data_IF_468297708553
#
_entry.id   IF_468297708553
#
_cell.length_a   1.000
_cell.length_b   1.000
_cell.length_c   1.000
_cell.angle_alpha   90.00
_cell.angle_beta   90.00
_cell.angle_gamma   90.00
#
_symmetry.space_group_name_H-M   'P 1'
#
loop_
_entity.id
_entity.type
_entity.pdbx_description
1 polymer ?
#
# COMPACT_ATOMS: atom_id res chain seq x y z
N UNK A 1 -65.13 4.32 44.68
CA UNK A 1 -65.72 4.52 46.04
C UNK A 1 -66.16 3.09 46.18
N UNK A 2 -64.97 2.67 46.85
CA UNK A 2 -65.05 1.05 47.84
C UNK A 2 -64.72 0.00 46.57
N UNK A 3 -63.83 -0.97 46.84
CA UNK A 3 -63.11 -1.77 47.86
C UNK A 3 -61.62 -2.49 47.68
N UNK A 4 -60.78 -2.10 48.57
CA UNK A 4 -59.92 -2.53 48.96
C UNK A 4 -60.11 -4.35 48.79
N UNK A 5 -58.67 -4.96 48.59
CA UNK A 5 -58.67 -6.57 49.16
C UNK A 5 -56.85 -6.79 48.97
N UNK A 6 -56.54 -6.47 50.17
CA UNK A 6 -55.12 -7.01 50.25
C UNK A 6 -54.49 -8.71 49.61
N UNK A 7 -53.14 -8.81 49.17
CA UNK A 7 -52.57 -10.02 49.26
C UNK A 7 -51.01 -9.78 49.15
N UNK A 8 -50.65 -10.35 50.58
CA UNK A 8 -48.75 -10.44 50.29
C UNK A 8 -48.74 -11.10 49.25
N UNK A 9 -47.22 -10.91 48.66
CA UNK A 9 -46.71 -12.09 48.03
C UNK A 9 -44.88 -11.38 48.58
N UNK A 10 -44.06 -12.25 49.05
CA UNK A 10 -42.69 -12.46 49.08
C UNK A 10 -42.54 -12.24 47.79
N UNK A 11 -41.09 -11.91 47.29
CA UNK A 11 -40.52 -12.16 45.84
C UNK A 11 -39.41 -11.56 45.51
N UNK A 12 -37.81 -12.05 45.79
CA UNK A 12 -36.65 -12.25 45.27
C UNK A 12 -36.45 -10.97 44.75
N UNK A 13 -35.44 -10.76 45.27
CA UNK A 13 -34.34 -9.34 44.67
C UNK A 13 -33.34 -10.45 43.28
N UNK A 14 -34.18 -9.60 42.29
CA UNK A 14 -33.81 -10.45 41.04
C UNK A 14 -31.87 -9.47 40.74
N UNK A 15 -31.19 -10.42 41.00
CA UNK A 15 -29.83 -9.66 40.82
C UNK A 15 -29.48 -9.40 39.02
N UNK A 16 -29.42 -8.01 39.04
CA UNK A 16 -29.04 -8.09 37.59
C UNK A 16 -27.76 -8.27 37.48
N UNK A 17 -26.96 -9.73 36.43
CA UNK A 17 -25.82 -9.54 36.39
C UNK A 17 -26.01 -9.24 35.03
N UNK A 18 -25.38 -7.73 35.32
CA UNK A 18 -24.68 -7.02 34.01
C UNK A 18 -24.11 -7.59 33.08
N UNK A 19 -23.69 -8.26 32.38
CA UNK A 19 -22.78 -9.14 31.48
C UNK A 19 -22.25 -8.32 30.63
N UNK A 20 -20.53 -7.41 31.09
CA UNK A 20 -20.30 -6.49 30.28
C UNK A 20 -19.58 -7.34 29.31
N UNK A 21 -19.65 -7.75 28.29
CA UNK A 21 -19.15 -8.54 26.66
C UNK A 21 -18.03 -7.45 26.43
N UNK A 22 -17.24 -7.13 27.41
CA UNK A 22 -16.07 -6.60 26.52
C UNK A 22 -15.35 -7.36 25.15
N UNK A 23 -15.79 -6.82 24.42
CA UNK A 23 -15.80 -7.11 23.09
C UNK A 23 -14.42 -6.32 22.51
N UNK A 24 -13.50 -7.55 22.43
CA UNK A 24 -12.63 -7.14 21.94
C UNK A 24 -12.27 -6.69 20.48
N UNK A 25 -11.73 -5.36 20.41
CA UNK A 25 -11.52 -4.93 19.15
C UNK A 25 -11.38 -5.82 17.87
N UNK A 26 -12.04 -6.10 16.68
CA UNK A 26 -11.35 -6.85 15.50
C UNK A 26 -9.88 -6.39 15.31
N UNK A 27 -9.14 -6.92 14.95
CA UNK A 27 -7.71 -6.21 14.81
C UNK A 27 -8.12 -6.27 13.12
N UNK A 28 -8.46 -4.82 13.24
CA UNK A 28 -8.14 -3.92 11.93
C UNK A 28 -6.72 -4.04 11.44
N UNK A 29 -6.14 -4.89 10.19
CA UNK A 29 -5.49 -4.16 9.93
C UNK A 29 -4.82 -3.24 8.82
N UNK A 30 -4.23 -2.48 8.41
CA UNK A 30 -4.01 -1.40 8.12
C UNK A 30 -4.23 -1.30 6.50
N UNK A 31 -3.78 -3.21 5.79
CA UNK A 31 -3.38 -3.82 4.61
C UNK A 31 -4.13 -3.18 3.43
N UNK A 32 -3.96 -3.41 2.70
CA UNK A 32 -4.42 -3.02 1.12
C UNK A 32 -6.26 -2.93 1.13
N UNK A 33 -6.86 -1.90 0.48
CA UNK A 33 -8.50 -2.31 1.08
C UNK A 33 -8.81 -1.79 -0.42
N UNK A 34 -10.22 -2.27 -0.81
CA UNK A 34 -10.93 -2.06 -1.99
C UNK A 34 -9.97 -2.64 -3.55
N UNK A 35 -9.74 -3.50 -3.43
CA UNK A 35 -8.79 -4.23 -4.49
C UNK A 35 -9.70 -4.49 -5.80
N UNK A 36 -9.70 -4.05 -7.32
CA UNK A 36 -10.08 -3.97 -8.07
C UNK A 36 -8.89 -4.59 -9.13
N UNK A 37 -9.08 -5.60 -9.76
CA UNK A 37 -8.21 -6.24 -11.15
C UNK A 37 -8.45 -5.13 -12.38
N UNK A 38 -7.46 -4.87 -12.82
CA UNK A 38 -8.17 -3.72 -14.20
C UNK A 38 -7.11 -4.81 -15.50
N UNK A 39 -6.12 -4.97 -15.04
CA UNK A 39 -5.52 -5.98 -15.78
C UNK A 39 -4.27 -6.93 -15.60
N UNK A 40 -4.76 -8.37 -15.98
CA UNK A 40 -3.59 -9.41 -15.65
C UNK A 40 -4.29 -10.41 -14.94
N UNK A 41 -3.76 -11.31 -14.16
CA UNK A 41 -4.52 -12.00 -13.18
C UNK A 41 -3.92 -11.85 -11.63
N UNK A 42 -4.98 -11.68 -10.63
CA UNK A 42 -4.07 -11.58 -9.21
C UNK A 42 -4.98 -12.42 -8.28
N UNK A 43 -4.41 -12.77 -7.07
CA UNK A 43 -5.19 -13.49 -5.92
C UNK A 43 -4.38 -13.07 -4.81
N UNK A 44 -5.25 -12.82 -3.98
CA UNK A 44 -5.05 -12.27 -2.73
C UNK A 44 -4.94 -13.58 -1.81
N UNK A 45 -4.45 -13.35 -0.63
CA UNK A 45 -4.09 -14.41 0.19
C UNK A 45 -4.17 -13.64 1.18
N UNK A 46 -4.73 -13.99 2.66
CA UNK A 46 -4.54 -12.73 4.08
C UNK A 46 -4.63 -13.71 5.16
N UNK A 47 -3.07 -13.54 5.52
CA UNK A 47 -3.11 -15.05 7.14
C UNK A 47 -2.64 -13.99 8.27
N UNK A 48 -3.52 -13.47 9.34
CA UNK A 48 -2.84 -12.95 10.15
C UNK A 48 -2.25 -11.43 9.51
N UNK A 49 -1.04 -11.02 9.83
CA UNK A 49 -0.58 -9.49 9.28
C UNK A 49 -0.05 -9.57 8.20
N UNK A 50 -0.31 -10.42 7.52
CA UNK A 50 0.82 -10.87 5.95
C UNK A 50 -0.13 -10.76 5.16
N UNK A 51 -0.17 -10.52 3.63
CA UNK A 51 -0.64 -10.31 3.03
C UNK A 51 -0.49 -10.84 1.87
N UNK A 52 -0.32 -11.99 0.70
CA UNK A 52 0.22 -12.18 -0.16
C UNK A 52 -0.54 -12.20 -1.31
N UNK A 53 -0.30 -11.29 -2.11
CA UNK A 53 -0.72 -11.18 -3.52
C UNK A 53 0.53 -11.90 -5.09
N UNK A 54 -0.52 -12.82 -5.51
CA UNK A 54 -0.37 -13.19 -6.69
C UNK A 54 -0.49 -12.68 -8.09
N UNK A 55 0.15 -12.11 -8.32
CA UNK A 55 0.52 -11.44 -9.63
C UNK A 55 0.79 -11.88 -11.09
N UNK A 56 0.44 -11.67 -12.29
CA UNK A 56 0.77 -11.86 -13.00
C UNK A 56 1.46 -10.71 -14.21
N UNK A 57 2.92 -11.36 -14.56
CA UNK A 57 2.86 -10.07 -15.62
C UNK A 57 1.96 -8.95 -16.01
N UNK A 58 2.66 -7.72 -15.88
CA UNK A 58 2.24 -6.35 -16.24
C UNK A 58 0.43 -6.39 -15.63
N UNK A 59 0.50 -6.75 -14.48
CA UNK A 59 -1.29 -6.71 -13.66
C UNK A 59 -0.86 -5.44 -13.26
N UNK A 60 -1.99 -4.61 -13.41
CA UNK A 60 -2.70 -3.75 -12.72
C UNK A 60 -4.32 -3.84 -11.67
N UNK A 61 -3.59 -3.25 -10.18
CA UNK A 61 -4.59 -3.59 -9.15
C UNK A 61 -4.77 -2.18 -8.89
N UNK A 62 -6.09 -1.60 -8.75
CA UNK A 62 -6.61 -0.26 -7.87
C UNK A 62 -7.46 -0.81 -6.91
N UNK A 63 -6.83 0.34 -6.00
CA UNK A 63 -7.06 0.43 -4.43
C UNK A 63 -8.07 1.60 -3.92
N UNK A 64 -8.64 1.21 -3.14
CA UNK A 64 -9.70 2.70 -2.47
C UNK A 64 -8.66 3.29 -0.91
N UNK A 65 -7.28 2.21 -0.73
CA UNK A 65 -6.15 2.57 0.39
C UNK A 65 -5.13 1.43 0.02
N UNK A 66 -4.01 1.54 0.26
CA UNK A 66 -3.03 1.05 0.30
C UNK A 66 -1.88 1.59 1.80
N UNK A 67 -1.99 1.18 2.73
CA UNK A 67 -0.59 1.36 3.81
C UNK A 67 -0.54 -0.05 4.04
N UNK A 68 0.63 -0.71 4.91
CA UNK A 68 1.21 -1.26 5.96
C UNK A 68 1.78 -1.21 6.85
N UNK A 69 0.87 -0.92 7.56
CA UNK A 69 1.28 -1.20 9.47
C UNK A 69 2.65 -1.78 9.87
N UNK A 70 3.19 -0.68 10.53
CA UNK A 70 4.46 -1.14 11.25
C UNK A 70 4.92 -3.10 12.15
N UNK A 71 3.70 -3.64 11.82
CA UNK A 71 3.91 -5.16 11.88
C UNK A 71 3.24 -6.32 11.50
N UNK A 72 2.83 -5.14 9.72
CA UNK A 72 2.44 -6.11 9.02
C UNK A 72 3.50 -6.20 7.42
N UNK A 73 2.58 -7.40 6.83
CA UNK A 73 3.68 -7.64 5.52
C UNK A 73 3.16 -7.56 4.27
N UNK A 74 3.23 -6.80 3.23
CA UNK A 74 2.50 -7.46 1.89
C UNK A 74 3.70 -8.06 1.04
N UNK A 75 3.56 -9.13 0.65
CA UNK A 75 4.16 -9.91 -0.71
C UNK A 75 3.80 -10.38 -1.76
N UNK A 76 4.22 -9.48 -2.86
CA UNK A 76 3.97 -9.63 -4.13
C UNK A 76 4.51 -11.02 -4.54
N UNK A 77 3.75 -11.92 -4.79
CA UNK A 77 4.48 -13.25 -5.98
C UNK A 77 4.15 -13.00 -7.32
N UNK A 78 5.20 -13.20 -8.15
CA UNK A 78 5.44 -12.89 -9.39
C UNK A 78 5.84 -13.84 -10.34
N UNK A 79 5.66 -14.37 -11.34
CA UNK A 79 6.08 -15.32 -12.03
C UNK A 79 7.99 -15.42 -12.21
N UNK A 80 8.34 -14.11 -12.23
CA UNK A 80 10.00 -13.96 -12.22
C UNK A 80 10.29 -12.16 -12.02
N UNK A 81 11.73 -12.26 -11.55
CA UNK A 81 11.90 -10.95 -11.36
C UNK A 81 12.04 -10.27 -12.12
N UNK A 82 11.55 -10.28 -13.26
CA UNK A 82 11.22 -9.24 -14.67
C UNK A 82 9.91 -8.70 -14.70
N UNK A 83 9.05 -9.47 -13.96
CA UNK A 83 7.79 -9.23 -13.93
C UNK A 83 7.29 -8.22 -13.14
N UNK A 84 6.58 -7.27 -13.49
CA UNK A 84 6.08 -5.85 -12.75
C UNK A 84 4.77 -6.01 -12.43
N UNK A 85 4.24 -5.83 -11.57
CA UNK A 85 2.65 -5.08 -10.99
C UNK A 85 2.40 -3.56 -10.42
N UNK A 86 1.82 -2.99 -11.23
CA UNK A 86 0.99 -2.44 -10.95
C UNK A 86 0.00 -2.16 -9.83
N UNK A 87 0.11 -1.02 -8.39
CA UNK A 87 -0.17 -0.70 -7.41
C UNK A 87 -1.02 0.55 -7.79
N UNK A 88 -2.35 1.28 -7.86
CA UNK A 88 -2.49 2.38 -8.47
C UNK A 88 -3.76 2.87 -6.61
N UNK A 89 -3.74 3.32 -6.33
CA UNK A 89 -4.43 3.99 -5.22
C UNK A 89 -5.09 5.27 -5.60
N UNK A 90 -6.31 4.92 -5.68
CA UNK A 90 -7.42 6.27 -5.60
C UNK A 90 -7.87 6.49 -4.20
N UNK A 91 -7.25 7.24 -3.37
CA UNK A 91 -7.79 7.98 -2.59
C UNK A 91 -7.19 8.93 -1.90
N UNK A 92 -7.98 9.90 -1.27
CA UNK A 92 -7.39 11.74 -0.63
C UNK A 92 -6.46 11.25 0.11
N UNK A 93 -5.71 10.48 0.72
CA UNK A 93 -4.93 10.35 1.78
C UNK A 93 -3.31 9.42 1.24
N UNK A 94 -2.69 10.11 1.60
CA UNK A 94 -1.24 9.47 1.12
C UNK A 94 -1.08 7.87 1.43
N UNK A 95 -0.34 7.00 0.73
CA UNK A 95 -0.09 5.88 1.03
C UNK A 95 0.98 5.69 1.98
N UNK A 96 1.16 4.88 3.29
CA UNK A 96 1.61 5.13 4.43
C UNK A 96 2.45 3.18 4.63
N UNK A 97 3.68 2.81 4.31
CA UNK A 97 4.71 2.21 4.45
C UNK A 97 5.55 2.27 5.76
N UNK A 98 4.74 1.51 6.95
CA UNK A 98 5.57 1.61 8.01
C UNK A 98 5.85 -0.12 8.42
N UNK A 99 5.29 -0.99 7.18
CA UNK A 99 5.62 -2.14 7.89
C UNK A 99 6.71 -2.93 6.80
N UNK A 100 6.58 -4.12 6.03
CA UNK A 100 7.36 -4.95 5.26
C UNK A 100 7.08 -4.60 3.93
N UNK A 101 7.06 -4.85 2.75
CA UNK A 101 6.69 -4.60 1.41
C UNK A 101 8.10 -5.67 0.77
N UNK A 102 7.39 -6.72 0.62
CA UNK A 102 8.30 -7.74 -0.35
C UNK A 102 7.46 -8.56 -1.65
N UNK A 103 8.54 -8.56 -2.84
CA UNK A 103 8.67 -8.84 -3.81
C UNK A 103 9.33 -9.81 -4.66
N UNK A 104 9.33 -10.65 -5.07
CA UNK A 104 10.29 -11.64 -5.77
C UNK A 104 10.53 -11.04 -7.31
N UNK A 105 9.52 -9.56 -7.66
CA UNK A 105 9.78 -9.23 -9.12
C UNK A 105 9.65 -7.80 -8.74
N UNK A 106 9.44 -6.78 -9.57
CA UNK A 106 8.96 -5.60 -10.06
C UNK A 106 7.49 -4.71 -9.29
N UNK A 107 7.98 -4.01 -8.15
CA UNK A 107 6.47 -3.62 -8.04
C UNK A 107 6.29 -1.64 -8.40
N UNK A 108 5.65 -1.16 -9.23
CA UNK A 108 5.17 -0.09 -8.74
C UNK A 108 3.85 0.03 -7.83
N UNK A 109 3.90 1.35 -7.24
CA UNK A 109 3.01 2.24 -6.23
C UNK A 109 2.75 3.68 -6.32
N UNK A 110 1.63 3.51 -7.12
CA UNK A 110 0.90 4.87 -7.78
C UNK A 110 0.00 5.85 -6.36
N UNK A 111 0.72 6.54 -5.89
CA UNK A 111 -0.82 7.32 -5.08
C UNK A 111 -0.37 8.63 -5.51
N UNK A 112 -1.41 9.72 -6.12
CA UNK A 112 -1.29 10.53 -6.34
C UNK A 112 -1.24 11.68 -5.31
N UNK A 113 -2.06 11.47 -4.53
CA UNK A 113 -2.04 12.04 -3.18
C UNK A 113 -0.20 11.87 -2.51
N UNK A 114 0.25 11.10 -2.48
CA UNK A 114 1.70 11.12 -1.61
C UNK A 114 2.13 9.65 -1.45
N UNK A 115 3.30 9.15 -1.25
CA UNK A 115 3.94 8.14 -0.32
C UNK A 115 4.52 8.24 0.51
N UNK A 116 4.83 7.68 1.31
CA UNK A 116 5.30 7.90 2.71
C UNK A 116 5.71 6.14 3.09
N UNK A 117 7.32 6.43 3.22
CA UNK A 117 8.14 5.00 4.23
C UNK A 117 8.43 5.56 5.13
N UNK A 118 7.71 5.38 6.37
CA UNK A 118 8.16 5.27 7.61
C UNK A 118 9.34 4.80 7.76
N UNK A 119 9.83 5.48 9.33
CA UNK A 119 11.42 4.71 9.59
C UNK A 119 11.54 3.05 10.04
N UNK A 120 10.22 2.26 10.35
CA UNK A 120 10.45 1.11 10.33
C UNK A 120 10.31 0.22 9.11
N UNK A 121 9.97 1.17 7.74
CA UNK A 121 9.18 0.38 6.72
C UNK A 121 10.76 -0.28 6.26
N UNK A 122 10.20 -1.52 5.77
CA UNK A 122 11.53 -2.40 5.12
C UNK A 122 11.13 -2.54 3.46
N UNK A 123 11.49 -2.25 2.45
CA UNK A 123 11.33 -2.17 1.14
C UNK A 123 12.14 -3.28 0.40
N UNK A 124 11.77 -4.82 0.22
CA UNK A 124 12.57 -5.89 -0.74
C UNK A 124 12.11 -6.38 -1.91
N UNK A 125 12.73 -5.83 -2.91
CA UNK A 125 11.66 -5.97 -4.12
C UNK A 125 13.15 -5.76 -5.18
N UNK A 126 12.57 -6.60 -6.32
CA UNK A 126 13.68 -6.61 -7.45
C UNK A 126 13.98 -5.13 -8.14
N UNK A 127 12.70 -4.49 -8.47
CA UNK A 127 12.91 -3.22 -9.04
C UNK A 127 11.20 -2.15 -8.20
N UNK A 128 11.68 -1.01 -7.38
CA UNK A 128 10.57 -0.37 -7.25
C UNK A 128 10.65 1.07 -8.24
N UNK A 129 9.30 0.87 -8.34
CA UNK A 129 8.93 2.34 -8.59
C UNK A 129 7.69 3.35 -7.65
N UNK A 130 7.76 4.05 -7.22
CA UNK A 130 7.37 5.23 -5.75
C UNK A 130 6.61 6.75 -6.74
N UNK A 131 5.87 6.44 -6.68
CA UNK A 131 5.73 7.87 -7.08
C UNK A 131 4.05 8.70 -6.78
N UNK A 132 4.26 9.70 -6.20
CA UNK A 132 3.26 11.31 -6.08
C UNK A 132 2.43 11.57 -7.50
N UNK A 133 2.66 11.28 -8.32
CA UNK A 133 2.12 11.78 -9.89
C UNK A 133 1.47 10.08 -10.28
N UNK A 134 0.62 10.93 -11.41
CA UNK A 134 -0.28 10.07 -11.67
C UNK A 134 0.14 9.02 -12.73
N UNK A 135 -0.08 7.99 -12.72
CA UNK A 135 0.75 7.26 -14.33
C UNK A 135 -0.15 6.54 -14.68
N UNK A 136 -0.47 6.51 -16.38
CA UNK A 136 -1.90 6.25 -17.18
C UNK A 136 -1.34 4.40 -17.10
N UNK A 137 -2.38 3.61 -17.44
CA UNK A 137 -2.20 2.49 -17.92
C UNK A 137 -2.12 2.70 -19.06
N UNK A 138 -1.92 2.83 -20.10
CA UNK A 138 -1.43 2.70 -21.39
C UNK A 138 0.28 2.71 -21.21
N UNK A 139 1.01 4.03 -20.18
CA UNK A 139 2.08 4.52 -20.11
C UNK A 139 3.07 2.92 -19.26
N UNK A 140 2.50 2.48 -18.22
CA UNK A 140 3.06 1.63 -18.02
C UNK A 140 2.99 0.17 -18.63
N UNK A 141 1.84 -0.41 -19.72
CA UNK A 141 1.83 -1.19 -20.39
C UNK A 141 2.98 -1.31 -21.27
N UNK A 142 3.13 0.31 -22.41
CA UNK A 142 4.14 0.25 -22.88
C UNK A 142 5.53 0.15 -22.32
N UNK A 143 5.44 0.51 -21.34
CA UNK A 143 7.17 0.89 -20.52
C UNK A 143 7.58 2.20 -20.66
N UNK A 144 6.81 3.42 -21.52
CA UNK A 144 7.23 4.58 -21.56
C UNK A 144 6.10 5.15 -20.20
N UNK A 145 7.13 5.82 -19.48
CA UNK A 145 6.16 5.85 -18.04
C UNK A 145 6.36 7.67 -18.53
N UNK A 146 5.09 8.28 -18.92
CA UNK A 146 4.97 9.53 -18.25
C UNK A 146 4.27 10.05 -17.00
N UNK A 147 4.66 10.69 -16.25
CA UNK A 147 4.03 11.18 -15.03
C UNK A 147 3.81 12.38 -15.03
N UNK A 148 2.49 12.17 -14.95
CA UNK A 148 1.82 13.66 -15.23
C UNK A 148 0.60 13.55 -14.15
N UNK A 149 0.41 15.11 -13.59
CA UNK A 149 -0.36 15.67 -12.54
C UNK A 149 -0.30 15.32 -11.20
N UNK A 150 -1.07 16.10 -10.19
CA UNK A 150 -1.18 15.21 -8.82
C UNK A 150 0.15 15.77 -8.27
N UNK A 151 0.31 16.10 -7.00
CA UNK A 151 1.12 17.03 -5.81
C UNK A 151 1.61 16.32 -4.77
N UNK A 152 1.18 14.88 -4.80
CA UNK A 152 1.67 13.92 -3.83
C UNK A 152 3.48 14.16 -3.51
N UNK A 153 3.98 14.43 -2.50
CA UNK A 153 5.28 14.06 -2.34
C UNK A 153 5.35 12.15 -2.01
N UNK A 154 6.55 12.49 -2.55
CA UNK A 154 7.28 10.73 -2.06
C UNK A 154 8.79 10.84 -1.34
N UNK A 155 8.10 10.28 -0.07
CA UNK A 155 8.94 10.65 1.43
C UNK A 155 9.39 9.16 2.14
N UNK A 156 10.96 9.38 1.94
CA UNK A 156 11.47 7.77 2.69
C UNK A 156 12.06 8.08 3.63
N UNK A 157 11.89 7.43 4.95
CA UNK A 157 12.31 7.47 6.13
C UNK A 157 12.92 6.33 6.35
N UNK A 158 12.69 4.88 5.92
CA UNK A 158 12.95 3.64 6.06
C UNK A 158 14.27 3.12 5.42
N UNK A 159 14.05 1.60 4.95
CA UNK A 159 15.13 1.18 3.95
C UNK A 159 14.68 0.47 2.73
N UNK A 160 14.33 1.27 1.50
CA UNK A 160 14.05 0.54 -0.10
C UNK A 160 15.44 -0.24 -0.21
N UNK A 161 15.24 -1.55 -0.64
CA UNK A 161 16.37 -2.22 -1.15
C UNK A 161 15.93 -2.76 -2.46
N UNK A 162 16.39 -2.41 -3.40
CA UNK A 162 15.90 -3.03 -4.76
C UNK A 162 17.08 -2.75 -5.81
N UNK A 163 17.39 -3.41 -6.57
CA UNK A 163 18.60 -3.27 -8.31
C UNK A 163 18.40 -2.18 -8.62
N UNK A 164 16.86 -1.87 -8.76
CA UNK A 164 16.55 -0.23 -9.19
C UNK A 164 15.62 0.17 -8.26
N UNK A 165 15.68 1.48 -8.36
CA UNK A 165 14.38 2.68 -6.88
C UNK A 165 14.25 3.77 -7.91
N UNK A 166 13.00 3.81 -8.28
CA UNK A 166 12.40 5.11 -8.82
C UNK A 166 11.90 5.82 -8.29
N UNK A 167 11.70 7.28 -7.74
CA UNK A 167 11.10 7.80 -6.55
C UNK A 167 10.43 9.00 -7.56
N UNK A 168 9.45 8.99 -7.59
CA UNK A 168 8.55 10.45 -8.33
C UNK A 168 7.38 11.26 -7.86
N UNK A 169 7.94 12.50 -7.71
CA UNK A 169 6.73 13.09 -6.61
C UNK A 169 6.82 14.44 -7.36
N UNK A 170 5.96 15.24 -6.70
CA UNK A 170 6.52 16.71 -7.02
C UNK A 170 7.55 17.13 -6.01
N UNK A 171 7.54 16.59 -4.95
CA UNK A 171 8.54 16.46 -4.06
C UNK A 171 8.88 15.32 -3.65
N UNK A 172 10.40 14.93 -3.71
CA UNK A 172 11.02 14.02 -2.65
C UNK A 172 12.04 13.75 -1.77
N UNK A 173 12.03 13.40 -0.75
CA UNK A 173 13.06 13.66 0.20
C UNK A 173 12.87 12.02 0.93
N UNK A 174 14.40 12.18 1.33
CA UNK A 174 15.09 10.71 1.58
C UNK A 174 16.22 11.24 2.86
N UNK A 175 15.55 10.46 4.14
CA UNK A 175 15.80 10.47 4.99
C UNK A 175 16.72 9.16 5.32
N UNK A 176 15.85 8.43 4.90
CA UNK A 176 16.04 6.65 5.07
C UNK A 176 17.08 6.28 4.34
N UNK A 177 17.19 4.98 4.31
CA UNK A 177 18.65 4.32 3.49
C UNK A 177 17.70 3.88 1.56
N UNK A 178 18.52 4.55 0.50
CA UNK A 178 18.36 3.69 -0.61
C UNK A 178 19.32 2.88 -0.91
N UNK A 179 18.89 1.39 -1.14
CA UNK A 179 20.53 0.25 -1.37
C UNK A 179 19.89 -0.48 -2.61
N UNK A 180 20.72 -0.31 -3.44
CA UNK A 180 20.80 -0.64 -4.86
C UNK A 180 21.98 -1.13 -5.04
N UNK A 181 22.81 -2.82 -5.17
CA UNK A 181 24.06 -3.08 -4.74
C UNK A 181 24.14 -3.20 -5.71
N UNK A 182 25.50 -2.75 -6.82
CA UNK A 182 25.45 -2.44 -8.59
C UNK A 182 24.00 -1.98 -9.17
N UNK A 183 23.26 -1.31 -8.78
CA UNK A 183 21.62 -0.84 -9.22
C UNK A 183 21.69 0.78 -9.34
N UNK A 184 20.92 1.18 -9.38
CA UNK A 184 20.70 3.11 -9.93
C UNK A 184 19.31 3.08 -8.94
N UNK A 185 19.31 4.21 -8.37
CA UNK A 185 18.45 5.02 -7.86
C UNK A 185 17.67 6.08 -8.73
N UNK A 186 16.68 6.95 -9.19
CA UNK A 186 16.23 7.69 -9.96
C UNK A 186 15.32 8.40 -9.13
N UNK A 187 15.22 9.97 -8.80
CA UNK A 187 14.59 10.58 -8.36
C UNK A 187 14.61 12.21 -9.13
N UNK A 188 12.99 11.97 -9.61
CA UNK A 188 12.51 12.86 -10.38
C UNK A 188 11.59 13.82 -9.40
N UNK A 189 11.83 15.21 -9.55
CA UNK A 189 10.71 16.24 -8.73
C UNK A 189 10.29 16.89 -9.74
N UNK A 190 9.06 17.54 -9.69
CA UNK A 190 8.28 18.17 -10.82
C UNK A 190 6.95 18.11 -11.26
N UNK A 191 6.42 18.98 -12.29
CA UNK A 191 4.88 18.83 -12.86
C UNK A 191 4.87 17.39 -13.60
N UNK A 192 5.92 17.28 -14.05
CA UNK A 192 6.05 16.35 -15.70
C UNK A 192 7.02 15.27 -14.84
N UNK A 193 7.42 14.27 -15.39
CA UNK A 193 8.53 13.80 -15.41
C UNK A 193 8.12 12.25 -17.04
N UNK A 194 8.85 12.33 -17.54
CA UNK A 194 9.13 10.85 -18.42
C UNK A 194 10.52 10.30 -18.15
N UNK A 195 9.89 8.71 -18.01
CA UNK A 195 10.92 7.32 -17.75
C UNK A 195 10.63 6.76 -18.70
N UNK A 196 11.58 6.09 -19.04
CA UNK A 196 11.68 4.81 -19.97
C UNK A 196 12.29 3.52 -19.16
N UNK A 197 11.22 2.55 -19.09
CA UNK A 197 11.88 1.38 -18.24
C UNK A 197 12.99 0.87 -19.76
N UNK A 198 13.53 0.33 -19.18
CA UNK A 198 15.02 0.31 -19.94
C UNK A 198 15.78 -0.70 -18.89
N UNK A 199 16.99 -1.71 -19.66
CA UNK A 199 17.80 -2.41 -18.83
C UNK A 199 19.20 -2.00 -19.03
N UNK A 200 19.32 -0.71 -20.24
CA UNK A 200 20.71 0.22 -19.95
C UNK A 200 20.18 1.55 -19.47
N UNK A 201 20.68 2.84 -20.09
CA UNK A 201 20.69 3.73 -19.37
C UNK A 201 18.89 4.32 -19.74
N UNK A 202 19.10 4.86 -18.47
CA UNK A 202 17.80 5.78 -18.04
C UNK A 202 17.65 7.05 -18.85
N UNK A 203 16.75 7.41 -19.10
CA UNK A 203 16.61 8.76 -19.92
C UNK A 203 15.44 9.48 -18.97
N UNK A 204 15.46 10.04 -18.59
CA UNK A 204 14.67 11.74 -17.30
C UNK A 204 14.42 12.53 -18.47
N UNK A 205 13.74 13.27 -18.12
CA UNK A 205 13.05 14.25 -19.07
C UNK A 205 12.07 15.14 -17.08
N UNK A 206 12.15 16.12 -17.01
CA UNK A 206 11.45 17.07 -15.67
C UNK A 206 11.41 18.40 -16.05
#
# INVERSE_FOLDING_TARGET
MKKSHEAEACGRIALAILSFFVGLPPDVWAGPEGAQVLHGQVQFQQQGAQTTIQASDRAIIQYSGFDIGAHETVQFVQPSAWAWVLNRIQSGAPTSISGSLLANGRVALVNPAGVYFGPSARVDVSRLLASGMNLSDASFLSGEWEFLGCNGSVVNEGQLNAERIYLVGREVVNHGSLIAPDGLWVVAAGERALLRESEGPVYVEV
#
